data_IF_763820054952
#
_entry.id   IF_763820054952
#
_cell.length_a   1.000
_cell.length_b   1.000
_cell.length_c   1.000
_cell.angle_alpha   90.00
_cell.angle_beta   90.00
_cell.angle_gamma   90.00
#
_symmetry.space_group_name_H-M   'P 1'
#
loop_
_entity.id
_entity.type
_entity.pdbx_description
1 polymer ?
#
# COMPACT_ATOMS: atom_id res chain seq x y z
N UNK A 1 47.21 10.83 -6.31
CA UNK A 1 46.07 10.92 -5.31
C UNK A 1 45.45 9.48 -4.08
N UNK A 2 45.92 9.69 -3.12
CA UNK A 2 45.37 8.80 -1.74
C UNK A 2 44.36 8.33 -1.85
N UNK A 3 43.88 7.37 -2.65
CA UNK A 3 42.71 6.17 -2.29
C UNK A 3 42.74 6.19 -0.95
N UNK A 4 42.09 6.70 0.13
CA UNK A 4 41.93 7.31 1.15
C UNK A 4 40.66 5.58 1.59
N UNK A 5 40.98 4.40 1.84
CA UNK A 5 40.17 3.36 2.19
C UNK A 5 38.96 3.76 2.94
N UNK A 6 37.66 3.45 2.26
CA UNK A 6 36.83 3.66 2.70
C UNK A 6 36.47 2.99 4.61
N UNK A 7 36.27 4.27 5.51
CA UNK A 7 36.60 3.93 6.87
C UNK A 7 35.23 3.45 7.09
N UNK A 8 34.33 3.51 6.55
CA UNK A 8 32.49 3.67 7.34
C UNK A 8 31.94 2.22 5.93
N UNK A 9 31.11 1.92 7.06
CA UNK A 9 30.12 1.10 5.77
C UNK A 9 28.69 1.43 5.95
N UNK A 10 28.26 1.42 4.81
CA UNK A 10 26.49 1.86 4.86
C UNK A 10 25.82 0.81 4.49
N UNK A 11 24.99 -0.18 4.84
CA UNK A 11 23.79 -1.03 4.37
C UNK A 11 22.93 -0.53 4.21
N UNK A 12 22.19 -0.84 2.98
CA UNK A 12 20.83 -0.28 2.42
C UNK A 12 20.04 -2.06 1.96
N UNK A 13 18.57 -1.65 1.86
CA UNK A 13 18.12 -2.72 1.44
C UNK A 13 18.07 -3.15 -0.21
N UNK A 14 18.43 -2.51 -1.37
CA UNK A 14 18.41 -2.82 -2.36
C UNK A 14 19.66 -2.00 -3.38
N UNK A 15 19.69 -2.95 -4.17
CA UNK A 15 21.12 -2.71 -5.31
C UNK A 15 20.80 -1.20 -5.93
N UNK A 16 19.64 -0.75 -6.10
CA UNK A 16 19.56 0.97 -6.37
C UNK A 16 19.90 2.00 -5.85
N UNK A 17 19.59 1.38 -4.57
CA UNK A 17 19.85 2.25 -3.05
C UNK A 17 21.16 2.74 -2.99
N UNK A 18 21.33 1.34 -3.61
CA UNK A 18 23.25 1.68 -3.15
C UNK A 18 23.81 2.10 -4.01
N UNK A 19 23.75 2.07 -5.49
CA UNK A 19 24.15 2.92 -6.37
C UNK A 19 24.00 4.57 -6.46
N UNK A 20 22.61 4.65 -6.35
CA UNK A 20 22.08 5.80 -5.93
C UNK A 20 23.13 6.72 -4.89
N UNK A 21 22.70 6.16 -3.48
CA UNK A 21 23.50 6.30 -2.16
C UNK A 21 25.20 6.70 -2.18
N UNK A 22 26.04 5.57 -3.27
CA UNK A 22 27.28 5.83 -3.15
C UNK A 22 28.00 6.97 -3.96
N UNK A 23 26.74 7.42 -5.20
CA UNK A 23 26.77 8.69 -5.72
C UNK A 23 27.22 10.33 -4.73
N UNK A 24 26.27 10.21 -3.60
CA UNK A 24 25.98 11.36 -3.06
C UNK A 24 27.03 10.90 -1.83
N UNK A 25 27.41 10.42 -1.38
CA UNK A 25 28.57 9.66 -0.13
C UNK A 25 29.64 9.54 -0.80
N UNK A 26 30.55 10.47 -0.19
CA UNK A 26 32.21 10.15 -0.88
C UNK A 26 32.78 9.01 -0.34
N UNK A 27 34.47 8.90 -0.70
CA UNK A 27 35.15 7.98 -0.66
C UNK A 27 35.00 7.59 0.94
N UNK A 28 34.53 7.98 1.90
CA UNK A 28 34.74 7.34 2.99
C UNK A 28 33.93 6.57 3.47
N UNK A 29 33.27 6.10 2.63
CA UNK A 29 32.06 5.78 3.13
C UNK A 29 31.91 4.54 1.45
N UNK A 30 31.77 3.09 2.44
CA UNK A 30 31.65 1.91 1.21
C UNK A 30 29.97 1.70 1.86
N UNK A 31 29.46 1.57 0.69
CA UNK A 31 27.79 1.41 0.48
C UNK A 31 27.79 0.25 -0.31
N UNK A 32 26.73 -0.83 0.49
CA UNK A 32 26.51 -2.34 0.29
C UNK A 32 24.92 -2.77 0.01
N UNK A 33 24.61 -3.60 -0.31
CA UNK A 33 23.06 -4.07 0.03
C UNK A 33 23.11 -5.24 0.63
N UNK A 34 21.86 -5.29 1.36
CA UNK A 34 21.69 -6.50 2.25
C UNK A 34 20.57 -7.58 1.09
N UNK A 35 20.44 -6.89 0.38
CA UNK A 35 19.18 -7.38 -0.76
C UNK A 35 17.61 -7.77 -0.01
N UNK A 36 17.25 -7.28 0.77
CA UNK A 36 16.05 -6.91 1.81
C UNK A 36 16.46 -8.27 3.16
N UNK A 37 14.94 -8.82 3.64
CA UNK A 37 15.31 -9.46 4.44
C UNK A 37 16.85 -10.70 4.72
N UNK A 38 17.52 -10.66 5.54
CA UNK A 38 18.94 -11.46 6.00
C UNK A 38 17.79 -13.49 6.65
N UNK A 39 17.14 -12.61 7.45
CA UNK A 39 16.27 -13.94 8.23
C UNK A 39 14.95 -13.98 8.37
N UNK A 40 14.57 -15.08 8.50
CA UNK A 40 12.98 -15.56 8.13
C UNK A 40 12.64 -16.32 9.56
N UNK A 41 11.68 -16.95 9.76
CA UNK A 41 11.26 -17.83 10.48
C UNK A 41 11.11 -19.23 9.66
N UNK A 42 12.05 -19.91 10.15
CA UNK A 42 12.08 -21.56 9.23
C UNK A 42 10.88 -21.63 8.50
N UNK A 43 11.07 -22.67 7.19
CA UNK A 43 9.71 -22.78 6.80
C UNK A 43 8.91 -24.41 6.95
N UNK A 44 10.06 -25.38 7.28
CA UNK A 44 9.17 -26.00 7.64
C UNK A 44 8.87 -26.26 9.02
N UNK A 45 8.92 -25.58 9.97
CA UNK A 45 8.59 -25.98 11.44
C UNK A 45 7.76 -24.43 11.59
N UNK A 46 6.97 -24.40 13.08
CA UNK A 46 6.49 -23.18 13.54
C UNK A 46 7.98 -22.16 13.41
N UNK A 47 8.24 -22.37 14.48
CA UNK A 47 9.64 -21.14 14.57
C UNK A 47 9.22 -20.50 15.87
N UNK A 48 7.99 -20.58 16.33
CA UNK A 48 7.45 -19.74 17.28
C UNK A 48 7.59 -20.39 18.51
N UNK A 49 7.74 -20.34 19.57
CA UNK A 49 7.49 -20.82 20.72
C UNK A 49 6.68 -20.51 21.94
N UNK A 50 5.23 -20.96 21.57
CA UNK A 50 4.46 -20.30 22.52
C UNK A 50 4.29 -20.38 23.90
N UNK A 51 5.09 -21.24 24.33
CA UNK A 51 5.03 -21.32 25.85
C UNK A 51 6.22 -20.76 26.54
N UNK A 52 7.21 -20.21 25.69
CA UNK A 52 8.01 -19.25 26.11
C UNK A 52 8.06 -17.89 25.36
N UNK A 53 6.57 -16.66 25.83
CA UNK A 53 6.44 -15.69 24.96
C UNK A 53 6.76 -15.26 23.79
N UNK A 54 5.73 -16.66 22.68
CA UNK A 54 5.67 -16.50 21.68
C UNK A 54 7.47 -16.19 21.09
N UNK A 55 8.34 -16.69 21.88
CA UNK A 55 10.07 -16.12 20.75
C UNK A 55 10.40 -16.76 19.54
N UNK A 56 10.57 -15.99 19.08
CA UNK A 56 10.52 -16.46 17.30
C UNK A 56 12.16 -16.94 17.29
N UNK A 57 12.48 -18.22 16.41
CA UNK A 57 13.36 -18.62 16.11
C UNK A 57 13.99 -18.23 15.04
N UNK A 58 14.57 -17.07 14.63
CA UNK A 58 15.40 -16.97 13.06
C UNK A 58 16.33 -18.04 12.76
N UNK A 59 16.34 -17.82 11.21
CA UNK A 59 17.05 -19.05 10.63
C UNK A 59 17.54 -17.99 9.02
N UNK A 60 18.62 -18.15 8.95
CA UNK A 60 19.46 -17.08 7.33
C UNK A 60 18.19 -17.77 6.82
N UNK A 61 18.05 -16.75 5.35
CA UNK A 61 16.97 -16.87 4.37
C UNK A 61 18.25 -17.92 3.22
N UNK A 62 17.79 -19.11 3.16
CA UNK A 62 18.56 -19.74 2.02
C UNK A 62 18.98 -18.78 0.85
N UNK A 63 20.11 -18.96 0.28
CA UNK A 63 20.85 -18.13 -0.68
C UNK A 63 21.79 -16.35 0.07
N UNK A 64 21.11 -16.20 1.07
CA UNK A 64 21.74 -14.70 1.72
C UNK A 64 22.81 -14.93 2.33
N UNK A 65 23.42 -16.54 2.65
CA UNK A 65 24.74 -16.66 3.29
C UNK A 65 25.96 -15.77 3.07
N UNK A 66 26.48 -15.95 1.91
CA UNK A 66 27.27 -15.22 1.10
C UNK A 66 27.29 -13.68 1.17
N UNK A 67 26.06 -12.95 0.95
CA UNK A 67 25.76 -11.69 1.38
C UNK A 67 26.30 -11.44 3.07
N UNK A 68 26.23 -11.95 3.75
CA UNK A 68 26.09 -12.13 5.57
C UNK A 68 27.45 -12.36 5.86
N UNK A 69 27.93 -12.75 4.77
CA UNK A 69 29.62 -13.30 5.33
C UNK A 69 30.12 -11.97 4.51
N UNK A 70 30.17 -11.55 3.28
CA UNK A 70 30.41 -10.48 2.52
C UNK A 70 30.60 -9.46 3.56
N UNK A 71 29.58 -8.89 4.73
CA UNK A 71 28.98 -7.80 5.43
C UNK A 71 29.50 -7.77 6.85
N UNK A 72 29.69 -8.74 7.22
CA UNK A 72 30.44 -9.43 8.12
C UNK A 72 31.68 -9.21 8.29
N UNK A 73 32.70 -9.29 7.30
CA UNK A 73 33.79 -9.56 6.86
C UNK A 73 33.98 -7.28 6.29
N UNK A 74 33.30 -6.67 6.22
CA UNK A 74 32.95 -5.85 5.55
C UNK A 74 33.03 -4.77 7.35
N UNK A 75 32.02 -4.89 7.95
CA UNK A 75 31.86 -4.78 9.18
C UNK A 75 33.11 -4.84 10.05
N UNK A 76 33.74 -5.57 9.92
CA UNK A 76 34.93 -6.09 11.23
C UNK A 76 36.06 -5.02 10.70
N UNK A 77 36.34 -4.65 9.27
CA UNK A 77 37.18 -3.55 9.09
C UNK A 77 36.42 -1.69 9.16
N UNK A 78 35.37 -1.74 9.13
CA UNK A 78 35.28 -0.65 9.14
C UNK A 78 34.78 0.03 10.48
N UNK A 79 35.37 1.66 11.02
CA UNK A 79 35.18 1.97 12.02
C UNK A 79 34.11 2.27 12.74
N UNK A 80 32.98 2.35 11.50
CA UNK A 80 31.03 2.33 12.11
C UNK A 80 30.48 1.81 10.65
N UNK A 81 29.51 1.46 11.30
CA UNK A 81 28.56 0.64 10.64
C UNK A 81 27.19 1.56 10.57
N UNK A 82 26.61 2.00 9.28
CA UNK A 82 25.39 2.62 9.41
C UNK A 82 24.14 1.86 8.73
N UNK A 83 23.11 1.74 9.68
CA UNK A 83 22.01 0.53 8.99
C UNK A 83 21.10 1.78 8.35
N UNK A 84 20.96 1.63 7.24
CA UNK A 84 20.76 2.72 6.10
C UNK A 84 19.40 2.38 5.51
N UNK A 85 18.44 1.29 6.04
CA UNK A 85 17.34 0.88 5.34
C UNK A 85 15.98 1.82 5.82
N UNK A 86 14.71 1.07 4.79
CA UNK A 86 13.86 2.19 4.83
C UNK A 86 13.14 2.42 6.44
N UNK A 87 12.60 3.83 6.35
CA UNK A 87 12.31 4.50 7.43
C UNK A 87 10.72 3.46 8.42
N UNK A 88 10.45 2.83 8.10
CA UNK A 88 9.48 1.71 8.68
C UNK A 88 9.64 0.64 9.46
N UNK A 89 8.76 -0.49 9.63
CA UNK A 89 8.89 -1.36 10.37
C UNK A 89 9.74 -2.44 9.87
N UNK A 90 8.87 -2.42 8.74
CA UNK A 90 9.95 -3.91 7.80
C UNK A 90 11.40 -3.30 8.28
N UNK A 91 11.92 -2.40 7.31
CA UNK A 91 13.01 -1.63 7.91
C UNK A 91 14.21 -1.67 8.78
N UNK A 92 13.01 -1.09 9.56
CA UNK A 92 13.59 -1.41 11.47
C UNK A 92 13.88 -2.77 11.54
N UNK A 93 13.33 -4.22 11.64
CA UNK A 93 13.61 -5.57 11.47
C UNK A 93 14.74 -5.81 11.14
N UNK A 94 14.72 -5.28 9.44
CA UNK A 94 16.12 -5.86 8.84
C UNK A 94 17.06 -5.15 9.30
N UNK A 95 17.40 -3.62 9.83
CA UNK A 95 18.15 -3.35 10.26
C UNK A 95 18.67 -3.64 12.09
N UNK A 96 17.73 -4.33 12.89
CA UNK A 96 17.18 -5.14 13.76
C UNK A 96 18.46 -6.77 13.36
N UNK A 97 18.12 -7.10 12.52
CA UNK A 97 18.14 -8.60 11.98
C UNK A 97 20.09 -8.68 11.80
N UNK A 98 20.32 -7.35 10.53
CA UNK A 98 21.59 -7.14 10.14
C UNK A 98 22.51 -6.49 11.67
N UNK A 99 21.74 -6.03 12.45
CA UNK A 99 23.06 -5.92 13.69
C UNK A 99 22.96 -6.88 14.59
N UNK A 100 22.45 -7.87 14.81
CA UNK A 100 22.54 -8.99 15.46
C UNK A 100 23.71 -10.13 14.79
N UNK A 101 23.57 -9.89 13.35
CA UNK A 101 24.73 -10.82 12.57
C UNK A 101 26.03 -10.54 12.36
N UNK A 102 25.94 -8.71 12.21
CA UNK A 102 27.48 -7.72 12.13
C UNK A 102 28.01 -7.59 13.44
N UNK A 103 27.36 -7.98 14.82
CA UNK A 103 28.13 -7.87 15.74
C UNK A 103 29.40 -6.59 16.33
N UNK A 104 28.80 -5.49 15.10
CA UNK A 104 30.01 -4.57 15.53
C UNK A 104 29.36 -3.58 15.99
N UNK A 105 30.50 -3.18 17.27
CA UNK A 105 30.32 -2.31 18.68
C UNK A 105 29.92 -1.23 17.97
N UNK A 106 30.05 -0.15 17.13
CA UNK A 106 29.55 1.27 16.48
C UNK A 106 28.63 0.83 15.19
N UNK A 107 28.06 1.01 15.95
CA UNK A 107 26.33 0.45 14.82
C UNK A 107 25.46 1.71 14.77
N UNK A 108 24.88 2.24 13.69
CA UNK A 108 23.78 3.57 13.89
C UNK A 108 22.98 3.23 13.06
N UNK A 109 21.79 3.72 13.48
CA UNK A 109 20.94 3.50 12.49
C UNK A 109 20.10 5.04 11.75
N UNK A 110 20.07 4.86 10.08
CA UNK A 110 20.46 6.64 9.32
C UNK A 110 19.03 5.73 8.76
N UNK A 111 17.86 6.99 9.32
CA UNK A 111 16.84 6.80 8.59
C UNK A 111 16.57 8.40 7.59
N UNK A 112 15.71 8.39 6.69
CA UNK A 112 15.48 9.33 5.46
C UNK A 112 14.69 8.84 4.93
N UNK A 113 13.45 10.04 4.28
CA UNK A 113 12.24 10.07 3.82
C UNK A 113 12.12 10.07 1.97
N UNK A 114 13.35 10.37 1.45
CA UNK A 114 13.90 11.15 0.19
C UNK A 114 15.56 10.66 0.00
N UNK A 115 15.68 10.19 -1.29
CA UNK A 115 17.38 9.77 -1.44
C UNK A 115 17.33 11.35 -2.33
N UNK A 116 18.47 12.22 -1.47
CA UNK A 116 18.92 12.70 -1.86
C UNK A 116 20.32 13.96 -0.69
N UNK A 117 21.53 14.34 -1.94
CA UNK A 117 22.47 14.51 -1.28
C UNK A 117 22.81 14.94 0.36
N UNK A 118 21.72 16.13 0.29
CA UNK A 118 21.46 17.30 1.69
C UNK A 118 20.91 16.07 2.88
N UNK A 119 19.94 15.29 2.11
CA UNK A 119 19.08 14.28 3.40
C UNK A 119 19.99 13.68 3.82
N UNK A 120 20.48 12.33 3.20
CA UNK A 120 21.42 11.80 3.34
C UNK A 120 23.20 12.26 4.19
N UNK A 121 23.54 13.45 3.95
CA UNK A 121 24.71 13.64 4.83
C UNK A 121 23.80 13.82 5.92
N UNK A 122 23.07 14.73 6.01
CA UNK A 122 21.89 15.40 7.38
C UNK A 122 21.77 14.03 8.51
N UNK A 123 21.20 12.97 7.85
CA UNK A 123 21.08 11.88 8.21
C UNK A 123 22.07 10.58 8.78
N UNK A 124 23.09 10.89 8.29
CA UNK A 124 24.38 10.26 8.87
C UNK A 124 25.44 11.35 9.91
N UNK A 125 25.33 11.97 9.59
CA UNK A 125 25.70 13.45 10.86
C UNK A 125 25.02 13.34 12.05
N UNK A 126 23.92 12.99 12.37
CA UNK A 126 23.29 12.71 13.24
C UNK A 126 22.32 11.15 13.24
N UNK A 127 22.52 9.76 13.26
CA UNK A 127 22.43 8.92 13.68
C UNK A 127 22.04 8.63 14.25
N UNK A 128 20.94 8.18 14.76
CA UNK A 128 19.96 7.12 15.76
C UNK A 128 20.40 6.37 16.30
N UNK A 129 19.42 5.37 17.09
CA UNK A 129 19.58 3.69 17.33
C UNK A 129 18.72 3.04 16.15
N UNK A 130 18.45 2.02 16.54
CA UNK A 130 17.49 0.85 16.45
C UNK A 130 16.38 1.00 17.08
N UNK A 131 15.06 1.03 16.68
CA UNK A 131 13.92 1.38 17.37
C UNK A 131 13.10 0.11 17.89
N UNK A 132 13.52 -0.23 18.99
CA UNK A 132 12.96 -1.65 19.36
C UNK A 132 11.40 -2.40 19.38
N UNK A 133 11.10 -0.81 19.89
CA UNK A 133 9.45 -1.01 19.80
C UNK A 133 8.84 -1.15 18.13
N UNK A 134 9.36 -0.40 16.95
CA UNK A 134 8.98 -1.13 15.88
C UNK A 134 9.49 -2.23 15.32
N UNK A 135 10.43 -2.43 16.06
CA UNK A 135 11.15 -3.72 15.52
C UNK A 135 9.98 -5.32 16.49
N UNK A 136 9.63 -5.04 17.58
CA UNK A 136 8.78 -5.55 18.55
C UNK A 136 7.29 -5.58 17.53
N UNK A 137 7.07 -4.57 17.14
CA UNK A 137 5.48 -4.63 16.23
C UNK A 137 5.76 -5.18 14.87
N UNK A 138 6.76 -5.10 14.08
CA UNK A 138 7.19 -6.14 13.37
C UNK A 138 7.30 -7.56 13.53
N UNK A 139 7.64 -7.72 14.20
CA UNK A 139 8.27 -9.30 15.02
C UNK A 139 6.66 -10.03 15.72
N UNK A 140 5.72 -8.83 16.30
CA UNK A 140 4.32 -9.22 16.77
C UNK A 140 3.77 -9.46 15.69
N UNK A 141 3.35 -8.53 14.93
CA UNK A 141 2.96 -9.26 13.30
C UNK A 141 3.13 -11.06 12.54
N UNK A 142 4.50 -10.38 12.53
CA UNK A 142 5.43 -12.16 11.73
C UNK A 142 4.59 -13.28 12.50
N UNK A 143 5.00 -13.47 14.17
CA UNK A 143 4.38 -14.08 14.86
C UNK A 143 2.97 -14.22 14.94
N UNK A 144 1.95 -13.24 14.43
CA UNK A 144 0.78 -13.28 14.74
C UNK A 144 0.51 -14.29 13.60
N UNK A 145 0.51 -13.21 12.12
CA UNK A 145 0.50 -14.04 10.22
C UNK A 145 1.16 -15.79 10.55
N UNK A 146 2.14 -15.94 11.32
CA UNK A 146 3.05 -17.39 11.19
C UNK A 146 1.64 -18.26 11.90
N UNK A 147 1.39 -17.98 13.01
CA UNK A 147 -0.01 -18.79 14.02
C UNK A 147 -0.85 -19.25 13.12
N UNK A 148 -1.54 -17.70 12.43
CA UNK A 148 -2.83 -18.13 11.81
C UNK A 148 -2.50 -18.81 10.65
N UNK A 149 -1.59 -18.65 10.02
CA UNK A 149 -1.24 -19.56 8.96
C UNK A 149 -1.21 -21.09 8.95
N UNK A 150 -0.15 -21.37 10.30
CA UNK A 150 0.43 -22.42 10.58
C UNK A 150 -0.46 -23.42 11.29
N UNK A 151 -1.63 -22.47 11.97
CA UNK A 151 -2.62 -23.33 12.92
C UNK A 151 -3.97 -23.77 12.04
N UNK A 152 -4.88 -22.44 10.97
CA UNK A 152 -5.55 -22.76 10.29
C UNK A 152 -5.75 -23.42 8.88
N UNK A 153 -4.53 -23.10 8.40
CA UNK A 153 -4.39 -24.05 7.06
C UNK A 153 -4.37 -25.45 7.09
N UNK A 154 -4.07 -26.08 7.54
CA UNK A 154 -4.00 -27.66 7.68
C UNK A 154 -5.49 -27.70 7.75
N UNK A 155 -6.69 -27.19 8.69
CA UNK A 155 -7.69 -27.16 8.59
C UNK A 155 -8.72 -27.19 7.64
N UNK A 156 -7.99 -26.24 6.47
CA UNK A 156 -8.45 -25.82 5.33
C UNK A 156 -8.50 -26.94 4.36
N UNK A 157 -7.17 -27.67 4.20
CA UNK A 157 -6.96 -29.38 3.73
C UNK A 157 -7.91 -30.16 4.11
N UNK A 158 -8.37 -30.61 5.28
CA UNK A 158 -9.03 -31.61 5.81
C UNK A 158 -10.65 -30.85 5.28
N UNK A 159 -11.01 -29.57 5.42
CA UNK A 159 -12.59 -28.78 5.06
C UNK A 159 -12.90 -28.87 3.93
N UNK A 160 -12.07 -28.14 3.21
CA UNK A 160 -11.96 -27.80 1.49
C UNK A 160 -11.65 -27.92 1.05
N UNK A 161 -9.95 -27.46 0.70
CA UNK A 161 -9.20 -28.33 -0.47
C UNK A 161 -7.99 -28.64 0.34
N UNK A 162 -7.08 -29.48 -0.18
CA UNK A 162 -5.79 -29.62 0.39
C UNK A 162 -4.53 -28.43 -0.64
N UNK A 163 -4.08 -28.00 -0.03
CA UNK A 163 -3.21 -26.69 -0.63
C UNK A 163 -3.35 -25.55 -0.67
N UNK A 164 -4.34 -25.03 0.19
CA UNK A 164 -5.37 -24.22 0.64
C UNK A 164 -4.18 -23.25 1.78
N UNK A 165 -3.77 -21.73 1.38
CA UNK A 165 -3.61 -21.16 2.59
C UNK A 165 -4.60 -20.20 3.86
N UNK A 166 -4.44 -20.45 4.74
CA UNK A 166 -5.08 -19.40 6.03
C UNK A 166 -4.06 -18.16 6.09
N UNK A 167 -4.70 -17.00 5.51
CA UNK A 167 -4.33 -15.43 5.83
C UNK A 167 -5.17 -14.10 6.35
N UNK A 168 -4.59 -14.55 7.42
CA UNK A 168 -5.72 -13.38 8.67
C UNK A 168 -5.59 -11.90 7.96
N UNK A 169 -5.23 -11.27 7.16
CA UNK A 169 -5.55 -10.11 6.37
C UNK A 169 -6.50 -10.44 4.76
N UNK A 170 -5.70 -11.71 4.13
CA UNK A 170 -5.98 -12.04 2.82
C UNK A 170 -7.82 -12.44 3.22
N UNK A 171 -8.11 -13.81 3.95
CA UNK A 171 -8.83 -14.20 4.02
C UNK A 171 -10.61 -13.04 4.14
N UNK A 172 -9.86 -12.04 5.09
CA UNK A 172 -11.33 -10.37 5.34
C UNK A 172 -11.22 -9.59 3.70
N UNK A 173 -10.12 -9.62 2.97
CA UNK A 173 -10.01 -9.00 1.62
C UNK A 173 -10.95 -10.02 0.94
N UNK A 174 -11.09 -11.43 1.05
CA UNK A 174 -11.92 -12.50 0.08
C UNK A 174 -13.25 -12.42 0.71
N UNK A 175 -13.60 -12.36 2.00
CA UNK A 175 -14.64 -11.85 2.36
C UNK A 175 -15.60 -10.99 1.70
N UNK A 176 -15.04 -9.61 2.28
CA UNK A 176 -15.38 -8.57 0.89
C UNK A 176 -16.10 -8.94 -0.46
N UNK A 177 -15.29 -9.42 -1.15
CA UNK A 177 -15.56 -9.58 -2.22
C UNK A 177 -17.22 -11.31 -2.40
N UNK A 178 -16.76 -11.89 -1.31
CA UNK A 178 -17.87 -13.08 -1.56
C UNK A 178 -19.27 -11.76 -0.94
N UNK A 179 -19.31 -11.34 0.19
CA UNK A 179 -20.28 -10.56 0.62
C UNK A 179 -20.75 -9.40 -0.74
N UNK A 180 -19.78 -9.05 -1.71
CA UNK A 180 -20.32 -8.33 -2.26
C UNK A 180 -20.76 -9.03 -3.60
N UNK A 181 -20.52 -10.16 -4.31
CA UNK A 181 -20.93 -11.19 -5.24
C UNK A 181 -22.34 -11.50 -4.34
N UNK A 182 -22.73 -11.62 -3.40
CA UNK A 182 -23.56 -12.21 -3.06
C UNK A 182 -24.94 -10.91 -2.51
N UNK A 183 -24.41 -10.03 -2.73
CA UNK A 183 -25.59 -8.80 -2.72
C UNK A 183 -25.62 -8.72 -4.19
N UNK A 184 -24.93 -8.80 -5.52
CA UNK A 184 -25.20 -9.26 -6.47
C UNK A 184 -26.06 -9.78 -7.23
N UNK A 185 -25.94 -11.39 -6.49
CA UNK A 185 -26.39 -12.82 -7.21
C UNK A 185 -28.12 -12.59 -6.13
N UNK A 186 -28.25 -11.71 -5.32
CA UNK A 186 -30.00 -11.78 -4.55
C UNK A 186 -30.67 -10.62 -5.76
N UNK A 187 -29.49 -9.54 -5.94
CA UNK A 187 -30.00 -8.62 -6.81
C UNK A 187 -31.29 -8.34 -7.40
N UNK A 188 -32.60 -8.11 -6.96
CA UNK A 188 -33.97 -8.33 -7.61
C UNK A 188 -34.40 -6.86 -8.26
N UNK A 189 -33.89 -6.97 -9.76
CA UNK A 189 -33.72 -5.61 -10.61
C UNK A 189 -35.34 -4.90 -10.60
N UNK A 190 -35.85 -3.97 -10.25
CA UNK A 190 -37.12 -3.04 -10.69
C UNK A 190 -37.06 -2.44 -11.21
N UNK A 191 -38.04 -2.21 -12.26
CA UNK A 191 -38.41 -1.41 -13.48
C UNK A 191 -38.77 0.13 -12.95
N UNK A 192 -37.71 1.33 -13.49
CA UNK A 192 -37.97 2.19 -12.99
C UNK A 192 -37.82 2.97 -14.54
N UNK A 193 -38.81 4.56 -14.78
CA UNK A 193 -38.57 5.10 -15.83
C UNK A 193 -37.95 6.38 -15.45
N UNK A 194 -36.86 7.16 -16.21
CA UNK A 194 -36.37 8.84 -15.97
C UNK A 194 -37.84 9.27 -17.04
N UNK A 195 -38.43 10.29 -17.40
CA UNK A 195 -38.85 11.40 -18.17
C UNK A 195 -38.09 12.29 -18.53
N UNK A 196 -37.54 12.70 -19.51
CA UNK A 196 -36.56 13.83 -20.15
C UNK A 196 -37.55 14.71 -20.97
N UNK A 197 -37.64 15.80 -20.96
CA UNK A 197 -38.29 16.45 -21.81
C UNK A 197 -37.04 17.65 -22.24
N UNK A 198 -37.41 17.96 -23.28
CA UNK A 198 -36.32 18.94 -24.62
C UNK A 198 -37.53 20.10 -24.32
N UNK A 199 -37.18 21.38 -23.54
CA UNK A 199 -38.06 22.68 -23.71
C UNK A 199 -37.21 23.43 -24.66
N UNK A 200 -38.26 24.37 -25.45
CA UNK A 200 -37.50 25.25 -26.45
C UNK A 200 -37.78 27.15 -25.72
N UNK A 201 -36.85 27.70 -26.33
CA UNK A 201 -37.57 29.31 -25.59
C UNK A 201 -37.82 29.96 -26.66
N UNK A 202 -38.26 31.15 -27.33
CA UNK A 202 -38.71 31.72 -27.91
C UNK A 202 -37.86 31.88 -29.08
N UNK A 203 -36.57 31.89 -28.33
CA UNK A 203 -35.33 32.07 -29.33
C UNK A 203 -34.94 30.65 -29.64
N UNK A 204 -35.53 30.12 -29.62
CA UNK A 204 -34.75 28.61 -30.12
C UNK A 204 -34.02 27.71 -29.35
N UNK A 205 -33.64 28.61 -28.24
CA UNK A 205 -32.36 27.96 -27.59
C UNK A 205 -32.95 26.48 -26.22
N UNK A 206 -32.44 25.66 -26.48
CA UNK A 206 -32.56 23.92 -25.74
C UNK A 206 -32.49 24.21 -24.22
N UNK A 207 -33.47 23.25 -23.52
CA UNK A 207 -33.55 23.14 -22.31
C UNK A 207 -33.85 21.51 -21.88
N UNK A 208 -32.87 21.07 -21.35
CA UNK A 208 -33.59 19.75 -20.93
C UNK A 208 -33.20 19.68 -19.95
N UNK A 209 -35.01 19.03 -19.36
CA UNK A 209 -35.60 18.65 -17.81
C UNK A 209 -36.01 17.58 -17.71
N UNK A 210 -35.28 16.72 -16.34
CA UNK A 210 -35.96 15.34 -15.97
C UNK A 210 -37.17 15.68 -15.07
N UNK A 211 -38.13 14.85 -15.04
CA UNK A 211 -39.23 15.00 -14.38
C UNK A 211 -38.72 14.68 -12.77
N UNK A 212 -39.15 15.64 -11.72
CA UNK A 212 -38.36 15.26 -10.57
C UNK A 212 -39.69 15.04 -10.05
N UNK A 213 -41.04 15.36 -9.80
CA UNK A 213 -41.94 15.20 -9.22
C UNK A 213 -43.36 15.67 -9.92
N UNK A 214 -44.60 14.70 -9.49
CA UNK A 214 -45.85 15.01 -9.39
C UNK A 214 -46.75 15.08 -8.56
N UNK A 215 -47.32 15.96 -8.20
CA UNK A 215 -47.96 16.21 -7.10
C UNK A 215 -47.50 16.75 -6.05
N UNK A 216 -46.58 17.14 -5.96
CA UNK A 216 -44.84 17.57 -5.25
C UNK A 216 -44.50 16.29 -4.15
N UNK A 217 -44.78 14.79 -4.94
CA UNK A 217 -43.96 13.86 -4.68
C UNK A 217 -42.98 13.07 -5.89
N UNK A 218 -41.75 12.48 -5.59
CA UNK A 218 -41.07 11.93 -6.30
C UNK A 218 -42.08 10.94 -7.17
N UNK A 219 -42.09 10.42 -8.57
CA UNK A 219 -42.72 9.66 -9.13
C UNK A 219 -42.49 8.45 -9.43
N UNK A 220 -42.72 7.47 -8.76
CA UNK A 220 -42.55 5.83 -8.79
C UNK A 220 -43.24 5.56 -10.18
N UNK A 221 -42.43 5.40 -11.20
CA UNK A 221 -43.22 4.99 -12.68
C UNK A 221 -41.98 3.85 -13.02
N UNK A 222 -43.07 2.46 -13.05
CA UNK A 222 -42.42 0.98 -12.90
C UNK A 222 -42.93 0.16 -14.09
N UNK A 223 -43.95 0.69 -15.10
CA UNK A 223 -44.04 0.39 -16.42
C UNK A 223 -44.25 1.21 -17.69
N UNK A 224 -44.44 1.24 -18.82
CA UNK A 224 -44.50 1.80 -19.82
C UNK A 224 -46.23 2.31 -19.79
N UNK A 225 -47.35 1.65 -19.30
CA UNK A 225 -48.50 2.15 -19.52
C UNK A 225 -48.56 3.99 -18.68
N UNK A 226 -48.07 3.63 -17.61
CA UNK A 226 -47.95 4.96 -16.66
C UNK A 226 -46.95 5.71 -17.25
N UNK A 227 -46.10 5.41 -18.31
CA UNK A 227 -44.99 6.66 -19.01
C UNK A 227 -46.10 7.00 -20.25
N UNK A 228 -46.57 6.21 -20.49
CA UNK A 228 -47.32 7.20 -21.85
C UNK A 228 -48.50 7.97 -21.35
N UNK A 229 -48.96 7.57 -20.15
CA UNK A 229 -50.23 8.44 -19.47
C UNK A 229 -49.35 9.47 -19.31
N UNK A 230 -48.07 10.05 -18.71
CA UNK A 230 -47.25 10.82 -17.87
C UNK A 230 -47.04 11.73 -19.02
N UNK A 231 -46.48 11.04 -20.49
CA UNK A 231 -46.03 11.72 -21.65
C UNK A 231 -47.35 12.65 -21.98
N UNK A 232 -48.05 11.91 -22.37
CA UNK A 232 -49.42 12.83 -22.63
C UNK A 232 -49.98 13.73 -22.07
N UNK A 233 -50.09 13.76 -20.53
CA UNK A 233 -50.22 15.03 -20.00
C UNK A 233 -48.96 15.95 -19.93
N UNK A 234 -47.76 15.74 -20.23
CA UNK A 234 -47.16 16.57 -20.67
C UNK A 234 -46.90 17.66 -22.07
N UNK A 235 -47.46 16.58 -22.90
CA UNK A 235 -47.21 16.94 -24.48
C UNK A 235 -48.53 18.01 -24.36
N UNK A 236 -49.44 17.82 -23.63
CA UNK A 236 -50.97 18.37 -23.57
C UNK A 236 -50.42 19.77 -22.62
N UNK A 237 -50.15 19.95 -22.07
CA UNK A 237 -49.40 20.84 -20.83
C UNK A 237 -48.52 22.20 -21.31
N UNK A 238 -49.25 23.11 -20.55
CA UNK A 238 -48.26 24.25 -20.50
C UNK A 238 -47.26 24.90 -19.54
N UNK A 239 -46.31 25.30 -19.71
CA UNK A 239 -45.03 25.26 -18.62
C UNK A 239 -44.54 26.28 -18.47
N UNK A 240 -44.12 26.92 -17.08
CA UNK A 240 -43.39 28.00 -16.95
C UNK A 240 -42.17 27.65 -15.95
N UNK A 241 -41.28 28.35 -15.99
CA UNK A 241 -39.80 28.16 -15.06
C UNK A 241 -40.65 28.77 -13.62
N UNK A 242 -40.32 27.64 -12.71
CA UNK A 242 -41.03 27.96 -11.14
C UNK A 242 -40.03 28.49 -10.60
N UNK A 243 -38.65 28.01 -10.48
CA UNK A 243 -37.65 29.05 -9.84
C UNK A 243 -36.39 28.84 -10.40
N UNK A 244 -35.17 29.79 -10.42
CA UNK A 244 -34.13 29.78 -10.96
C UNK A 244 -33.19 29.96 -10.00
N UNK A 245 -32.27 29.46 -9.32
CA UNK A 245 -31.21 29.07 -8.02
C UNK A 245 -29.64 29.73 -8.74
N UNK A 246 -29.09 30.67 -8.51
CA UNK A 246 -27.81 30.45 -8.94
C UNK A 246 -26.68 30.35 -8.04
N UNK A 247 -26.19 29.46 -7.65
CA UNK A 247 -25.56 29.30 -6.27
C UNK A 247 -23.88 29.13 -6.71
N UNK A 248 -22.64 29.73 -6.19
CA UNK A 248 -21.04 29.99 -6.56
C UNK A 248 -20.66 28.35 -6.01
N UNK A 249 -20.42 27.70 -6.38
CA UNK A 249 -19.64 26.51 -5.98
C UNK A 249 -18.00 26.60 -5.80
N UNK A 250 -17.31 26.49 -4.86
CA UNK A 250 -15.63 26.71 -4.68
C UNK A 250 -15.39 24.66 -4.83
N UNK A 251 -14.29 24.34 -5.39
CA UNK A 251 -14.01 23.12 -5.72
C UNK A 251 -12.68 23.32 -5.12
N UNK A 252 -12.15 22.78 -4.41
CA UNK A 252 -10.28 22.53 -3.86
C UNK A 252 -9.70 21.85 -4.73
N UNK A 253 -8.45 21.26 -4.41
CA UNK A 253 -7.52 20.45 -4.68
C UNK A 253 -7.69 19.55 -4.26
N UNK A 254 -7.30 18.15 -4.74
CA UNK A 254 -7.04 17.15 -4.25
C UNK A 254 -5.48 17.05 -2.89
N UNK A 255 -5.61 16.81 -1.77
CA UNK A 255 -4.25 16.67 -1.08
C UNK A 255 -3.31 15.73 -1.91
N UNK A 256 -1.76 16.11 -1.42
CA UNK A 256 -1.03 14.81 -2.03
C UNK A 256 -1.40 13.40 -1.87
N UNK A 257 -0.30 12.72 -3.28
CA UNK A 257 -0.43 11.21 -2.84
C UNK A 257 -0.48 10.32 -1.72
N UNK A 258 -0.70 10.06 -0.77
CA UNK A 258 -0.62 8.94 0.21
C UNK A 258 -0.59 7.52 -1.09
N UNK A 259 0.16 6.16 -0.57
CA UNK A 259 -0.11 4.74 -0.88
C UNK A 259 -1.36 3.97 -1.21
N UNK A 260 -2.38 4.74 -0.72
CA UNK A 260 -3.78 3.99 -1.37
C UNK A 260 -4.60 5.06 -2.20
N UNK A 261 -4.11 6.30 -2.52
CA UNK A 261 -4.75 7.62 -3.31
C UNK A 261 -4.15 6.99 -4.57
N UNK A 262 -2.34 7.03 -4.29
CA UNK A 262 -1.73 6.77 -5.59
C UNK A 262 -2.43 5.32 -6.20
N UNK A 263 -2.30 4.36 -5.91
CA UNK A 263 -2.92 3.07 -6.25
C UNK A 263 -4.18 3.12 -6.29
N UNK A 264 -5.28 4.22 -6.39
CA UNK A 264 -6.93 4.12 -6.59
C UNK A 264 -6.55 4.70 -8.50
N UNK A 265 -5.98 6.11 -8.07
CA UNK A 265 -5.61 6.71 -9.12
C UNK A 265 -4.79 6.25 -9.95
N UNK A 266 -3.73 5.61 -10.09
CA UNK A 266 -3.18 4.95 -10.85
C UNK A 266 -3.35 3.95 -11.45
N UNK A 267 -4.69 2.76 -11.63
CA UNK A 267 -5.76 2.42 -11.53
C UNK A 267 -6.59 2.62 -12.91
N UNK A 268 -7.18 3.56 -11.93
CA UNK A 268 -8.28 4.81 -12.66
C UNK A 268 -7.84 5.32 -13.67
N UNK A 269 -7.09 6.01 -14.17
CA UNK A 269 -6.71 6.53 -15.09
C UNK A 269 -5.49 5.71 -15.93
N UNK A 270 -4.40 4.98 -15.51
CA UNK A 270 -3.47 4.86 -16.10
C UNK A 270 -3.72 3.16 -16.11
N UNK A 271 -4.73 2.46 -15.75
CA UNK A 271 -5.05 1.14 -16.10
C UNK A 271 -3.94 0.18 -14.84
N UNK A 272 -3.19 0.41 -14.14
CA UNK A 272 -1.88 -0.20 -13.21
C UNK A 272 -2.38 -0.59 -12.43
N UNK A 273 -2.37 -2.11 -12.31
CA UNK A 273 -2.43 -2.85 -10.97
C UNK A 273 -1.65 -2.05 -9.80
N UNK A 274 -2.09 -2.47 -8.58
CA UNK A 274 -1.49 -1.75 -7.30
C UNK A 274 0.16 -2.62 -7.48
N UNK A 275 -0.22 -3.66 -7.82
CA UNK A 275 1.30 -4.17 -7.63
C UNK A 275 2.41 -3.31 -8.60
N UNK A 276 1.46 -3.12 -9.84
CA UNK A 276 2.87 -2.91 -10.92
C UNK A 276 3.08 -1.12 -10.59
N UNK A 277 1.97 -0.35 -9.73
CA UNK A 277 2.08 0.97 -9.35
C UNK A 277 3.24 1.24 -8.32
N UNK A 278 3.19 0.11 -7.34
CA UNK A 278 4.11 -0.06 -6.42
C UNK A 278 5.62 -0.12 -6.77
N UNK A 279 5.74 -0.83 -7.45
CA UNK A 279 6.81 -1.52 -8.40
C UNK A 279 7.52 -0.24 -9.09
N UNK A 280 6.69 0.84 -9.61
CA UNK A 280 7.29 1.99 -10.30
C UNK A 280 7.34 3.08 -9.48
N UNK A 281 6.52 2.88 -8.25
CA UNK A 281 6.96 3.95 -7.21
C UNK A 281 8.23 3.58 -6.40
N UNK A 282 8.48 2.34 -5.82
CA UNK A 282 9.91 2.01 -5.50
C UNK A 282 10.80 2.31 -6.50
N UNK A 283 11.12 2.10 -7.45
CA UNK A 283 11.50 2.20 -8.57
C UNK A 283 12.17 3.97 -8.75
N UNK A 284 11.07 4.82 -8.85
CA UNK A 284 11.25 6.07 -9.07
C UNK A 284 11.68 6.98 -7.52
N UNK A 285 11.81 5.84 -6.33
CA UNK A 285 11.91 6.18 -5.11
C UNK A 285 13.30 5.86 -4.98
N UNK A 286 13.88 4.69 -5.14
CA UNK A 286 15.40 4.54 -5.70
C UNK A 286 16.65 4.87 -6.07
#
# INVERSE_FOLDING_TARGET
>A
MNRTSPRNLVIVESTAKAKTINKFLGPAYQVESCLGHIKDLPKNRLGVDINNEFKPTYVLIPGKKKIVEKLKKLSSKADKVFLATDMDREGEAISWHLSQELNHKKQFRVVFNQVTKEVLKKAIENPGQIDINKVDAQQGRRVLDRLVGYKLSPLLWDKVKMGLSAGRVQSVAVRLLCEREEEIEKFVPVEHWNISVIFRNENGNRIEATLCHINNKKPKIQNEKTVKEIVKGIIEGEYKVYKVAKTRSKKSPYPPFTTSTLQQVASYYLRFSPAKTMKIAQDLYE
#
